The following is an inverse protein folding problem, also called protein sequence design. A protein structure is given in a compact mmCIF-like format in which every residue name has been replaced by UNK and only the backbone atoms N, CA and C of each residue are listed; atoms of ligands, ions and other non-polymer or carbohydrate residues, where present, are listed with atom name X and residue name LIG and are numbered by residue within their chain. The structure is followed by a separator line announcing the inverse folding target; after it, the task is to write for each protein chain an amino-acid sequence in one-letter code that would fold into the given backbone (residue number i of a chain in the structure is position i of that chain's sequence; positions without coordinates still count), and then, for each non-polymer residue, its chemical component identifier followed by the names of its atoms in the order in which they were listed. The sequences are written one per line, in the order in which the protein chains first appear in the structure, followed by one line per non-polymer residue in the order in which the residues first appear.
data_IF_340173892436
#
_entry.id   IF_340173892436
#
_cell.length_a   1.000
_cell.length_b   1.000
_cell.length_c   1.000
_cell.angle_alpha   90.00
_cell.angle_beta   90.00
_cell.angle_gamma   90.00
#
_symmetry.space_group_name_H-M   'P 1'
#
loop_
_entity.id
_entity.type
_entity.pdbx_description
1 polymer ?
#
# COMPACT_ATOMS: atom_id res chain seq x y z
N UNK A 1 -7.16 -34.35 5.95
CA UNK A 1 -6.75 -33.81 5.16
C UNK A 1 -7.78 -32.56 4.87
N UNK A 2 -7.40 -31.46 4.32
CA UNK A 2 -8.25 -30.05 5.06
C UNK A 2 -8.84 -29.61 3.45
N UNK A 3 -10.36 -29.56 3.70
CA UNK A 3 -10.92 -29.41 2.27
C UNK A 3 -10.61 -28.00 1.64
N UNK A 4 -10.26 -27.75 0.35
CA UNK A 4 -9.60 -26.74 0.13
C UNK A 4 -10.92 -26.18 -0.58
N UNK A 5 -11.54 -25.03 0.17
CA UNK A 5 -12.87 -24.36 -0.67
C UNK A 5 -12.51 -23.96 -1.59
N UNK A 6 -13.09 -24.17 -2.78
CA UNK A 6 -13.04 -23.66 -4.26
C UNK A 6 -13.81 -22.06 -3.60
N UNK A 7 -13.02 -21.00 -3.94
CA UNK A 7 -13.02 -19.77 -4.30
C UNK A 7 -13.98 -19.53 -6.03
N UNK A 8 -15.09 -19.49 -5.54
CA UNK A 8 -15.65 -18.96 -6.91
C UNK A 8 -15.10 -17.13 -7.22
N UNK A 9 -14.75 -17.26 -8.56
CA UNK A 9 -14.42 -15.66 -8.83
C UNK A 9 -15.90 -15.27 -8.90
N UNK A 10 -15.74 -13.89 -7.49
CA UNK A 10 -17.06 -13.42 -7.42
C UNK A 10 -17.53 -12.64 -8.72
N UNK A 11 -18.88 -12.27 -9.51
CA UNK A 11 -19.02 -12.14 -10.60
C UNK A 11 -18.25 -11.04 -11.30
N UNK A 12 -17.84 -11.23 -12.52
CA UNK A 12 -16.96 -10.70 -13.23
C UNK A 12 -16.57 -9.24 -12.58
N UNK A 13 -15.34 -8.67 -11.73
CA UNK A 13 -14.93 -7.49 -11.46
C UNK A 13 -14.86 -6.72 -12.56
N UNK A 14 -16.11 -5.71 -12.87
CA UNK A 14 -15.55 -4.54 -14.05
C UNK A 14 -14.61 -3.94 -13.28
N UNK A 15 -13.41 -3.75 -13.83
CA UNK A 15 -11.89 -3.33 -13.71
C UNK A 15 -12.17 -1.61 -13.78
N UNK A 16 -13.22 -1.39 -15.22
CA UNK A 16 -13.50 -0.09 -15.75
C UNK A 16 -14.00 0.64 -14.79
N UNK A 17 -15.07 0.32 -13.80
CA UNK A 17 -16.00 0.78 -12.90
C UNK A 17 -14.91 1.18 -11.64
N UNK A 18 -14.30 0.70 -11.45
CA UNK A 18 -13.04 0.72 -10.61
C UNK A 18 -12.63 1.58 -10.52
N UNK A 19 -11.84 2.04 -11.92
CA UNK A 19 -11.00 2.50 -11.55
C UNK A 19 -11.71 3.81 -11.98
N UNK A 20 -12.69 3.90 -12.56
CA UNK A 20 -13.75 5.36 -12.65
C UNK A 20 -14.17 6.13 -11.60
N UNK A 21 -14.70 5.03 -10.54
CA UNK A 21 -14.93 5.11 -9.19
C UNK A 21 -14.38 5.82 -8.23
N UNK A 22 -13.12 5.33 -8.16
CA UNK A 22 -12.10 5.01 -7.12
C UNK A 22 -10.71 5.41 -8.17
N UNK A 23 -9.87 4.34 -8.36
CA UNK A 23 -8.49 4.40 -8.80
C UNK A 23 -7.96 5.95 -9.45
N UNK A 24 -9.03 6.30 -10.19
CA UNK A 24 -8.87 7.23 -11.24
C UNK A 24 -9.40 8.85 -10.45
N UNK A 25 -10.05 8.75 -8.84
CA UNK A 25 -10.07 10.00 -8.37
C UNK A 25 -9.09 10.64 -7.92
N UNK A 26 -8.90 12.09 -8.53
CA UNK A 26 -7.62 12.69 -7.37
C UNK A 26 -6.99 12.38 -6.79
N UNK A 27 -7.84 11.83 -5.13
CA UNK A 27 -7.58 11.48 -4.17
C UNK A 27 -6.54 9.94 -4.38
N UNK A 28 -7.19 9.12 -5.18
CA UNK A 28 -6.50 8.13 -5.16
C UNK A 28 -5.11 7.89 -5.70
N UNK A 29 -5.10 8.95 -6.71
CA UNK A 29 -3.95 9.22 -7.21
C UNK A 29 -3.00 9.93 -6.67
N UNK A 30 -3.44 10.69 -6.19
CA UNK A 30 -2.43 11.63 -5.06
C UNK A 30 -2.00 10.53 -4.06
N UNK A 31 -2.88 9.63 -3.34
CA UNK A 31 -2.10 8.61 -2.51
C UNK A 31 -0.92 7.80 -3.28
N UNK A 32 -1.20 7.38 -4.63
CA UNK A 32 -0.93 6.77 -5.20
C UNK A 32 1.12 7.50 -5.58
N UNK A 33 1.04 8.21 -6.02
CA UNK A 33 2.32 9.11 -6.07
C UNK A 33 2.55 9.52 -5.18
N UNK A 34 2.14 9.66 -3.59
CA UNK A 34 2.27 9.61 -2.41
C UNK A 34 3.02 8.20 -1.79
N UNK A 35 2.60 7.05 -2.16
CA UNK A 35 3.26 5.63 -1.47
C UNK A 35 4.38 6.21 -2.87
N UNK A 36 4.62 6.21 -3.93
CA UNK A 36 5.53 5.90 -4.97
C UNK A 36 6.60 6.88 -4.50
N UNK A 37 6.46 8.14 -4.18
CA UNK A 37 7.81 8.93 -3.84
C UNK A 37 8.25 8.50 -1.90
N UNK A 38 7.27 8.23 -0.99
CA UNK A 38 7.68 7.96 0.10
C UNK A 38 9.19 6.49 -0.19
N UNK A 39 7.87 5.54 -1.33
CA UNK A 39 9.20 4.48 -1.46
C UNK A 39 10.75 4.91 -1.92
N UNK A 40 10.48 5.92 -2.64
CA UNK A 40 11.85 6.21 -3.32
C UNK A 40 12.78 7.26 -2.53
N UNK A 41 12.31 7.91 -2.33
CA UNK A 41 12.95 8.20 -0.78
C UNK A 41 13.73 7.26 0.42
N UNK A 42 12.97 6.47 1.15
CA UNK A 42 13.34 5.82 1.58
C UNK A 42 14.50 4.51 0.88
N UNK A 43 14.37 4.30 -0.27
CA UNK A 43 15.42 3.45 -1.10
C UNK A 43 16.70 4.53 -1.52
N UNK A 44 16.16 5.67 -1.59
CA UNK A 44 17.58 6.57 -1.38
C UNK A 44 17.91 6.78 -0.27
N UNK A 45 17.99 6.50 1.29
CA UNK A 45 18.19 6.41 2.18
C UNK A 45 18.76 5.69 2.89
N UNK A 46 18.26 4.65 2.55
CA UNK A 46 18.58 3.16 3.13
C UNK A 46 19.16 2.02 2.10
N UNK A 47 19.22 2.38 0.97
CA UNK A 47 19.74 1.45 -0.09
C UNK A 47 18.15 0.78 -0.86
N UNK A 48 18.54 -0.40 -1.56
CA UNK A 48 17.44 -0.83 -1.89
C UNK A 48 17.60 -2.33 -1.76
N UNK A 49 18.61 -2.66 -1.18
CA UNK A 49 19.04 -3.50 0.18
C UNK A 49 17.83 -3.84 1.26
N UNK A 50 18.04 -2.83 1.95
CA UNK A 50 17.13 -2.15 3.61
C UNK A 50 15.63 -2.61 3.23
N UNK A 51 15.32 -2.40 1.48
CA UNK A 51 13.88 -2.49 1.60
C UNK A 51 13.89 -4.24 0.58
N UNK A 52 14.61 -5.14 0.34
CA UNK A 52 14.48 -6.50 0.09
C UNK A 52 13.53 -7.07 1.36
N UNK A 53 12.43 -7.47 0.52
CA UNK A 53 11.56 -8.07 1.28
C UNK A 53 10.94 -7.51 2.30
N UNK A 54 10.68 -6.25 2.29
CA UNK A 54 10.09 -5.40 3.35
C UNK A 54 9.24 -4.43 2.80
N UNK A 55 8.18 -3.51 3.07
CA UNK A 55 7.64 -2.80 2.75
C UNK A 55 7.82 -0.70 3.29
N UNK A 56 7.33 0.06 3.12
CA UNK A 56 7.29 1.31 3.59
C UNK A 56 6.03 1.51 3.93
N UNK A 57 5.96 1.82 4.98
CA UNK A 57 4.68 1.87 5.84
C UNK A 57 5.01 3.54 6.47
N UNK A 58 3.40 3.80 6.00
CA UNK A 58 3.22 4.85 6.92
C UNK A 58 2.60 4.78 8.20
N UNK A 59 3.64 5.41 9.44
CA UNK A 59 2.71 5.02 10.90
C UNK A 59 1.37 5.74 10.60
N UNK A 60 1.24 6.89 10.50
CA UNK A 60 -0.20 7.22 10.42
C UNK A 60 -0.48 7.26 8.84
N UNK A 61 -1.60 6.41 8.42
CA UNK A 61 -2.09 6.21 7.00
C UNK A 61 -1.98 7.21 6.11
N UNK A 62 -2.20 7.62 5.00
CA UNK A 62 -2.39 8.78 3.89
C UNK A 62 -4.35 8.56 4.44
N UNK A 63 -4.67 7.53 4.68
CA UNK A 63 -6.32 7.87 4.28
C UNK A 63 -7.16 7.93 5.85
N UNK A 64 -6.12 8.42 6.78
CA UNK A 64 -6.12 9.20 8.31
C UNK A 64 -5.55 10.44 8.20
N UNK A 65 -5.22 11.31 6.95
CA UNK A 65 -4.48 12.28 7.41
C UNK A 65 -2.96 11.86 7.63
N UNK A 66 -2.09 10.92 7.36
CA UNK A 66 -0.99 10.85 7.34
C UNK A 66 -0.13 11.81 6.24
N UNK A 67 1.60 11.95 6.21
CA UNK A 67 1.99 12.29 5.62
C UNK A 67 3.49 11.51 4.39
N UNK A 68 3.99 11.92 4.09
CA UNK A 68 5.26 11.71 3.24
C UNK A 68 6.37 12.08 4.14
N UNK A 69 6.27 13.15 5.36
CA UNK A 69 7.44 13.71 6.19
C UNK A 69 8.44 12.33 6.82
N UNK A 70 9.44 12.14 6.47
CA UNK A 70 10.41 11.00 7.01
C UNK A 70 9.99 10.57 8.59
N UNK A 71 9.92 11.24 9.36
CA UNK A 71 9.10 11.08 10.41
C UNK A 71 8.01 9.82 10.40
N UNK A 72 7.25 10.03 9.71
CA UNK A 72 5.91 8.92 9.61
C UNK A 72 6.03 8.34 8.28
N UNK A 73 7.25 7.86 8.20
CA UNK A 73 7.70 6.67 7.25
C UNK A 73 8.48 5.88 8.19
N UNK A 74 8.63 4.52 8.33
CA UNK A 74 9.03 3.37 8.65
C UNK A 74 8.95 1.67 7.69
N UNK A 75 10.60 1.17 7.64
CA UNK A 75 10.27 -0.01 6.92
C UNK A 75 9.89 -1.13 8.14
N UNK A 76 8.54 -1.84 7.56
CA UNK A 76 8.17 -3.02 8.06
C UNK A 76 8.38 -4.32 7.34
N UNK A 77 8.20 -5.75 7.80
CA UNK A 77 7.96 -6.55 7.17
C UNK A 77 6.96 -6.80 6.27
N UNK A 78 6.90 -7.20 5.01
CA UNK A 78 5.45 -7.35 4.18
C UNK A 78 4.04 -7.59 5.08
N UNK A 79 3.91 -8.94 6.30
CA UNK A 79 3.13 -9.27 7.14
C UNK A 79 3.01 -8.74 8.21
N UNK A 80 4.11 -8.01 8.66
CA UNK A 80 3.75 -6.63 9.80
C UNK A 80 2.52 -5.56 9.15
N UNK A 81 3.33 -5.13 7.97
CA UNK A 81 2.36 -3.69 7.54
C UNK A 81 1.14 -4.82 6.90
N UNK A 82 0.92 -5.79 6.30
CA UNK A 82 -0.41 -5.85 5.96
C UNK A 82 -1.31 -6.22 7.38
N UNK A 83 -1.06 -6.96 8.30
CA UNK A 83 -1.36 -6.82 9.67
C UNK A 83 -2.19 -5.36 10.38
N UNK A 84 -1.16 -4.67 9.86
CA UNK A 84 -1.40 -3.11 10.49
C UNK A 84 -2.66 -2.24 9.69
N UNK A 85 -2.51 -2.51 8.60
CA UNK A 85 -3.49 -2.24 7.44
C UNK A 85 -3.39 -0.81 7.73
N UNK A 86 -4.96 -0.10 7.64
CA UNK A 86 -5.39 1.27 8.05
C UNK A 86 -5.12 1.61 9.45
N UNK A 87 -4.51 1.06 10.49
CA UNK A 87 -4.10 0.96 11.86
C UNK A 87 -3.16 2.36 12.12
#
# INVERSE_FOLDING_TARGET
MAKKKSIKPDRDRDYKKEYRTYHGTPEQIANRAARNKARRTMEKEMGKSALKGKEVDHKKPLSKGGSNSRSNLQVLSKTANRKKGNK
#
